data_IF_442018396618
#
_entry.id   IF_442018396618
#
_cell.length_a   1.000
_cell.length_b   1.000
_cell.length_c   1.000
_cell.angle_alpha   90.00
_cell.angle_beta   90.00
_cell.angle_gamma   90.00
#
_symmetry.space_group_name_H-M   'P 1'
#
loop_
_entity.id
_entity.type
_entity.pdbx_description
1 polymer ?
#
# COMPACT_ATOMS: atom_id res chain seq x y z
N UNK A 1 11.05 18.27 -28.39
CA UNK A 1 10.34 19.56 -28.61
C UNK A 1 11.60 20.98 -28.50
N UNK A 2 11.12 21.50 -29.48
CA UNK A 2 12.52 22.61 -29.87
C UNK A 2 12.47 23.86 -28.32
N UNK A 3 13.27 24.08 -27.70
CA UNK A 3 13.25 25.11 -26.89
C UNK A 3 13.42 26.22 -27.43
N UNK A 4 12.26 27.07 -27.61
CA UNK A 4 11.31 28.49 -28.47
C UNK A 4 12.60 29.33 -27.08
N UNK A 5 13.82 29.71 -27.15
CA UNK A 5 14.60 30.29 -27.03
C UNK A 5 13.89 32.33 -27.40
N UNK A 6 13.12 32.86 -26.54
CA UNK A 6 12.66 34.18 -26.86
C UNK A 6 13.64 34.68 -25.85
N UNK A 7 14.47 35.79 -26.28
CA UNK A 7 15.05 36.98 -25.46
C UNK A 7 14.38 37.60 -24.75
N UNK A 8 14.84 37.03 -23.43
CA UNK A 8 14.04 37.58 -21.79
C UNK A 8 13.30 36.43 -21.40
N UNK A 9 14.06 35.38 -20.61
CA UNK A 9 13.27 34.36 -19.95
C UNK A 9 12.94 34.88 -18.57
N UNK A 10 11.83 35.27 -18.74
CA UNK A 10 10.75 36.46 -17.68
C UNK A 10 10.08 34.80 -16.54
N UNK A 11 9.58 33.89 -17.72
CA UNK A 11 8.57 33.10 -17.49
C UNK A 11 8.91 31.43 -17.18
N UNK A 12 9.61 30.69 -16.51
CA UNK A 12 9.70 29.49 -16.58
C UNK A 12 8.96 28.44 -15.87
N UNK A 13 8.19 27.97 -16.95
CA UNK A 13 6.88 27.15 -16.67
C UNK A 13 7.76 26.04 -16.16
N UNK A 14 6.66 25.52 -15.33
CA UNK A 14 7.47 24.14 -14.42
C UNK A 14 6.68 23.02 -15.15
N UNK A 15 6.93 21.90 -15.72
CA UNK A 15 6.19 20.60 -15.91
C UNK A 15 6.24 19.99 -14.67
N UNK A 16 5.12 19.71 -14.28
CA UNK A 16 4.65 18.95 -13.22
C UNK A 16 4.58 17.51 -13.79
N UNK A 17 5.47 16.83 -12.45
CA UNK A 17 5.66 15.77 -13.52
C UNK A 17 4.42 14.48 -12.97
N UNK A 18 3.78 14.14 -14.00
CA UNK A 18 2.31 13.63 -14.29
C UNK A 18 2.89 12.09 -13.42
N UNK A 19 2.07 11.90 -12.08
CA UNK A 19 2.00 10.70 -11.26
C UNK A 19 1.71 9.72 -12.50
N UNK A 20 2.27 8.92 -12.65
CA UNK A 20 1.98 7.44 -13.43
C UNK A 20 1.50 6.33 -12.73
N UNK A 21 0.43 5.22 -13.09
CA UNK A 21 -0.17 4.31 -12.89
C UNK A 21 0.98 3.67 -12.98
N UNK A 22 1.54 2.58 -12.09
CA UNK A 22 2.54 1.14 -12.63
C UNK A 22 1.74 0.62 -13.66
N UNK A 23 2.72 0.07 -14.79
CA UNK A 23 2.10 -0.66 -15.61
C UNK A 23 3.03 -2.22 -15.22
N UNK A 24 2.07 -3.63 -15.14
CA UNK A 24 2.37 -4.43 -14.94
C UNK A 24 2.85 -5.68 -16.12
N UNK A 25 2.42 -5.01 -17.15
CA UNK A 25 3.16 -5.71 -18.49
C UNK A 25 3.80 -6.10 -18.75
N UNK A 26 3.94 -7.52 -19.73
CA UNK A 26 5.26 -8.20 -19.59
C UNK A 26 5.86 -7.76 -20.99
N UNK A 27 6.93 -7.21 -20.97
CA UNK A 27 7.14 -6.57 -22.39
C UNK A 27 8.75 -7.45 -22.83
N UNK A 28 8.02 -8.14 -23.64
CA UNK A 28 9.20 -9.50 -24.18
C UNK A 28 9.69 -8.76 -25.74
N UNK A 29 9.70 -7.34 -25.81
CA UNK A 29 10.36 -6.69 -27.43
C UNK A 29 10.71 -5.59 -27.16
N UNK A 30 10.81 -5.26 -25.65
CA UNK A 30 11.72 -3.73 -25.67
C UNK A 30 13.03 -4.17 -25.86
N UNK A 31 13.85 -5.19 -24.84
CA UNK A 31 14.95 -5.65 -24.46
C UNK A 31 15.19 -7.01 -24.84
N UNK A 32 15.60 -6.95 -26.42
CA UNK A 32 16.39 -7.98 -27.34
C UNK A 32 17.86 -8.63 -26.52
N UNK A 33 18.77 -7.74 -25.59
CA UNK A 33 19.97 -8.21 -24.99
C UNK A 33 19.98 -8.78 -23.58
N UNK A 34 18.65 -8.56 -23.30
CA UNK A 34 18.65 -9.34 -21.60
C UNK A 34 18.38 -10.79 -21.75
N UNK A 35 18.37 -11.69 -21.26
CA UNK A 35 17.75 -13.12 -20.89
C UNK A 35 16.29 -13.27 -20.61
N UNK A 36 16.27 -12.19 -19.75
CA UNK A 36 14.83 -12.54 -18.66
C UNK A 36 13.44 -11.36 -19.75
N UNK A 37 12.89 -11.58 -19.23
CA UNK A 37 11.63 -11.41 -19.26
C UNK A 37 11.53 -10.08 -18.37
N UNK A 38 11.15 -8.52 -18.89
CA UNK A 38 10.70 -7.41 -18.20
C UNK A 38 9.21 -7.82 -17.30
N UNK A 39 9.52 -7.04 -15.91
CA UNK A 39 8.31 -6.88 -15.06
C UNK A 39 7.74 -5.70 -15.04
N UNK A 40 6.83 -4.97 -15.96
CA UNK A 40 6.75 -3.79 -16.14
C UNK A 40 7.36 -2.89 -17.49
N UNK A 41 7.41 -1.53 -18.08
CA UNK A 41 7.73 -0.90 -18.56
C UNK A 41 9.40 -0.52 -18.16
N UNK A 42 9.99 -0.29 -16.98
CA UNK A 42 10.96 -0.26 -16.18
C UNK A 42 11.82 -1.26 -15.43
N UNK A 43 11.14 -2.91 -15.87
CA UNK A 43 10.95 -3.64 -14.69
C UNK A 43 11.18 -3.86 -13.13
N UNK A 44 10.26 -2.72 -12.83
CA UNK A 44 10.53 -2.16 -11.33
C UNK A 44 8.82 -2.79 -11.30
N UNK A 45 7.90 -3.44 -11.69
CA UNK A 45 6.36 -3.40 -11.54
C UNK A 45 6.05 -3.65 -9.78
N UNK A 46 7.19 -5.28 -9.86
CA UNK A 46 7.04 -5.55 -7.99
C UNK A 46 7.86 -4.34 -6.92
N UNK A 47 8.34 -3.71 -7.11
CA UNK A 47 9.11 -2.04 -6.40
C UNK A 47 7.93 -1.75 -6.60
N UNK A 48 7.19 -1.17 -7.53
CA UNK A 48 6.15 0.04 -7.59
C UNK A 48 4.66 -0.79 -6.77
N UNK A 49 4.28 -1.91 -6.43
CA UNK A 49 3.37 -2.96 -6.01
C UNK A 49 3.82 -2.32 -4.03
N UNK A 50 5.31 -2.69 -3.96
CA UNK A 50 5.76 -2.27 -2.71
C UNK A 50 5.39 -0.41 -2.07
N UNK A 51 5.89 0.32 -2.85
CA UNK A 51 5.67 1.74 -2.86
C UNK A 51 4.24 1.68 -2.34
N UNK A 52 3.20 1.61 -3.43
CA UNK A 52 2.09 1.68 -3.35
C UNK A 52 1.24 0.75 -1.97
N UNK A 53 2.13 -0.03 -1.65
CA UNK A 53 1.78 -1.08 -0.29
C UNK A 53 1.75 0.01 0.93
N UNK A 54 3.37 0.07 0.88
CA UNK A 54 3.80 1.10 1.85
C UNK A 54 2.91 2.79 1.90
N UNK A 55 2.36 3.67 1.19
CA UNK A 55 2.18 4.45 0.77
C UNK A 55 1.01 4.95 0.50
N UNK A 56 -0.08 3.89 0.90
CA UNK A 56 -1.67 4.34 0.62
C UNK A 56 -2.01 3.28 2.02
N UNK A 57 -2.60 4.41 2.78
CA UNK A 57 -3.57 3.86 3.88
C UNK A 57 -4.13 2.27 3.80
N UNK A 58 -5.00 2.44 2.98
CA UNK A 58 -6.45 1.92 3.06
C UNK A 58 -6.09 0.64 1.94
N UNK A 59 -5.31 0.87 1.37
CA UNK A 59 -4.60 -0.50 0.39
C UNK A 59 -3.58 -1.39 1.34
N UNK A 60 -2.96 -0.68 2.38
CA UNK A 60 -2.52 -1.55 3.21
C UNK A 60 -3.48 -2.37 3.66
N UNK A 61 -4.14 -1.32 4.60
CA UNK A 61 -5.19 -1.93 5.54
C UNK A 61 -5.92 -3.53 5.03
N UNK A 62 -6.33 -3.34 3.73
CA UNK A 62 -6.85 -3.80 2.71
C UNK A 62 -5.91 -5.35 2.25
N UNK A 63 -4.61 -5.11 2.41
CA UNK A 63 -3.51 -6.57 1.93
C UNK A 63 -3.80 -7.36 3.57
N UNK A 64 -3.37 -6.12 4.52
CA UNK A 64 -3.31 -6.81 5.81
C UNK A 64 -4.81 -7.72 6.27
N UNK A 65 -5.58 -7.10 6.21
CA UNK A 65 -6.95 -7.49 6.71
C UNK A 65 -7.00 -9.40 5.76
N UNK A 66 -6.50 -9.03 4.10
CA UNK A 66 -6.39 -10.54 3.71
C UNK A 66 -5.40 -11.44 4.40
N UNK A 67 -4.20 -10.70 4.32
CA UNK A 67 -3.34 -11.58 4.62
C UNK A 67 -3.46 -12.08 6.67
N UNK A 68 -4.05 -11.99 7.05
CA UNK A 68 -4.86 -12.04 8.23
C UNK A 68 -5.90 -13.20 8.33
N UNK A 69 -6.56 -12.96 7.25
CA UNK A 69 -7.58 -13.96 7.25
C UNK A 69 -6.67 -15.25 6.57
N UNK A 70 -6.12 -15.32 5.00
CA UNK A 70 -5.54 -15.99 4.52
C UNK A 70 -4.22 -17.04 5.60
N UNK A 71 -3.41 -15.77 6.19
CA UNK A 71 -2.62 -17.14 7.35
C UNK A 71 -3.21 -17.93 8.59
N UNK A 72 -4.17 -17.54 9.03
CA UNK A 72 -4.79 -17.92 10.05
C UNK A 72 -3.80 -18.30 10.85
N UNK A 73 -4.65 -18.82 12.60
CA UNK A 73 -3.13 -18.90 14.13
C UNK A 73 -2.88 -20.11 13.62
N UNK A 74 -3.19 -20.94 13.04
CA UNK A 74 -2.04 -22.56 12.92
C UNK A 74 -1.96 -22.69 11.36
N UNK A 75 -1.62 -23.68 11.27
CA UNK A 75 -1.64 -24.76 10.18
C UNK A 75 -1.00 -25.91 10.38
N UNK A 76 -2.11 -26.81 10.36
CA UNK A 76 -1.77 -28.09 10.80
C UNK A 76 -2.66 -29.78 9.92
N UNK A 77 -1.96 -30.69 9.90
CA UNK A 77 -2.46 -31.77 9.14
C UNK A 77 -4.21 -32.57 9.83
N UNK A 78 -4.75 -32.95 8.54
CA UNK A 78 -5.98 -33.23 9.24
C UNK A 78 -5.78 -34.48 9.37
N UNK A 79 -5.95 -35.00 10.58
CA UNK A 79 -5.71 -36.48 11.00
C UNK A 79 -4.34 -36.83 10.67
N UNK A 80 -3.27 -36.48 10.87
CA UNK A 80 -1.73 -36.47 10.39
C UNK A 80 -1.03 -35.89 11.41
N UNK A 81 0.28 -36.81 10.96
CA UNK A 81 1.69 -36.49 12.10
C UNK A 81 2.16 -34.25 11.36
N UNK A 82 1.77 -33.79 12.61
CA UNK A 82 1.88 -32.23 12.56
C UNK A 82 3.53 -32.28 12.85
N UNK A 83 4.47 -32.78 13.34
CA UNK A 83 6.17 -32.95 13.49
C UNK A 83 6.70 -32.56 11.31
N UNK A 84 5.90 -33.20 10.74
CA UNK A 84 6.01 -32.34 9.53
C UNK A 84 6.08 -31.18 8.95
N UNK A 85 5.55 -30.78 9.62
CA UNK A 85 4.99 -29.03 9.61
C UNK A 85 6.66 -28.05 10.47
N UNK A 86 6.77 -29.07 11.97
CA UNK A 86 7.55 -27.96 12.05
C UNK A 86 9.37 -27.08 12.32
N UNK A 87 9.57 -28.30 11.03
CA UNK A 87 11.09 -27.48 10.57
C UNK A 87 10.44 -28.02 8.86
N UNK A 88 10.39 -26.68 8.22
CA UNK A 88 10.42 -26.27 6.62
C UNK A 88 11.56 -26.58 6.16
N UNK A 89 13.38 -25.70 7.09
CA UNK A 89 14.36 -25.92 6.49
C UNK A 89 15.20 -25.59 8.13
N UNK A 90 16.72 -25.98 7.37
CA UNK A 90 17.91 -25.85 8.32
C UNK A 90 18.10 -24.64 8.84
N UNK A 91 17.32 -23.56 9.03
CA UNK A 91 17.73 -22.19 9.58
C UNK A 91 16.45 -22.35 10.68
N UNK A 92 15.37 -23.16 10.96
CA UNK A 92 14.29 -22.90 12.01
C UNK A 92 13.22 -22.35 11.78
N UNK A 93 13.30 -22.28 10.59
CA UNK A 93 11.67 -21.63 9.99
C UNK A 93 10.74 -22.88 10.11
N UNK A 94 9.62 -22.67 10.54
CA UNK A 94 8.68 -23.73 10.38
C UNK A 94 7.51 -23.51 8.68
N UNK A 95 7.01 -24.35 9.22
CA UNK A 95 5.86 -24.29 7.46
C UNK A 95 5.03 -22.96 7.48
N UNK A 96 4.53 -23.31 8.92
CA UNK A 96 3.37 -21.76 9.10
C UNK A 96 4.30 -20.95 9.13
N UNK A 97 5.45 -20.27 8.89
CA UNK A 97 6.53 -19.33 8.91
C UNK A 97 6.97 -19.07 7.27
N UNK A 98 6.56 -20.06 6.34
CA UNK A 98 6.77 -20.20 5.21
C UNK A 98 5.76 -19.37 4.64
N UNK A 99 4.63 -20.46 4.73
CA UNK A 99 3.41 -20.24 4.42
C UNK A 99 2.60 -18.47 4.91
N UNK A 100 2.89 -17.88 5.70
CA UNK A 100 2.91 -16.72 6.25
C UNK A 100 3.44 -15.50 5.43
N UNK A 101 4.59 -15.51 4.73
CA UNK A 101 4.94 -15.15 4.06
C UNK A 101 5.01 -15.44 2.91
N UNK A 102 4.56 -16.46 2.07
CA UNK A 102 4.05 -16.58 0.80
C UNK A 102 2.53 -16.00 0.46
N UNK A 103 1.82 -16.18 1.46
CA UNK A 103 0.36 -15.65 1.24
C UNK A 103 0.51 -14.33 1.48
N UNK A 104 1.39 -13.59 2.26
CA UNK A 104 1.42 -11.77 1.73
C UNK A 104 2.14 -11.84 0.24
N UNK A 105 3.03 -12.49 0.04
CA UNK A 105 3.49 -12.23 -1.39
C UNK A 105 2.26 -12.49 -2.13
N UNK A 106 1.50 -13.38 -2.38
CA UNK A 106 0.85 -13.92 -2.80
C UNK A 106 -1.03 -12.87 -3.19
N UNK A 107 -1.18 -12.63 -2.00
CA UNK A 107 -2.21 -11.37 -2.16
C UNK A 107 -1.09 -10.28 -2.73
N UNK A 108 -0.26 -10.16 -2.60
CA UNK A 108 0.34 -8.32 -2.86
C UNK A 108 1.06 -8.76 -4.33
N UNK A 109 1.50 -9.96 -5.18
CA UNK A 109 1.86 -9.63 -6.23
C UNK A 109 1.15 -10.60 -7.22
N UNK A 110 0.10 -11.93 -6.81
CA UNK A 110 -1.04 -12.92 -7.32
C UNK A 110 0.44 -13.93 -7.43
N UNK A 111 1.65 -13.95 -6.55
CA UNK A 111 2.62 -14.95 -6.97
C UNK A 111 3.29 -15.32 -5.51
N UNK A 112 4.03 -16.18 -5.35
CA UNK A 112 5.21 -16.48 -4.71
C UNK A 112 6.20 -17.35 -4.98
N UNK A 113 7.47 -17.24 -3.99
CA UNK A 113 8.01 -18.49 -4.68
C UNK A 113 9.05 -18.68 -3.42
N UNK A 114 9.48 -19.93 -3.84
CA UNK A 114 10.58 -20.59 -2.55
C UNK A 114 11.88 -21.17 -3.72
N UNK A 115 12.73 -21.30 -2.58
CA UNK A 115 13.49 -21.94 -2.68
C UNK A 115 13.81 -23.22 -2.31
N UNK A 116 13.72 -24.05 -3.22
CA UNK A 116 13.50 -25.69 -3.12
C UNK A 116 15.69 -26.37 -2.97
N UNK A 117 15.79 -26.84 -2.14
CA UNK A 117 17.05 -27.24 -1.57
C UNK A 117 17.22 -28.56 -1.04
N UNK A 118 17.49 -29.55 -2.24
CA UNK A 118 17.88 -31.44 -1.94
C UNK A 118 18.23 -31.35 -0.99
N UNK A 119 17.95 -32.51 -0.14
CA UNK A 119 19.07 -33.09 0.96
C UNK A 119 19.97 -34.02 -0.13
N UNK A 120 21.45 -34.17 0.64
CA UNK A 120 22.36 -35.21 -0.06
C UNK A 120 21.59 -36.21 -0.74
N UNK A 121 20.87 -36.91 0.19
CA UNK A 121 19.57 -38.10 -0.17
C UNK A 121 18.71 -37.09 -0.59
N UNK A 122 18.13 -37.61 -1.88
CA UNK A 122 16.78 -36.54 -2.54
C UNK A 122 15.92 -37.90 -2.18
N UNK A 123 15.40 -39.06 -1.46
CA UNK A 123 15.14 -39.96 -0.92
C UNK A 123 14.30 -39.00 0.28
N UNK A 124 15.49 -38.31 0.94
CA UNK A 124 15.05 -37.24 2.44
C UNK A 124 14.33 -36.38 2.12
N UNK A 125 13.99 -36.00 0.65
CA UNK A 125 13.43 -34.98 0.87
C UNK A 125 14.44 -33.99 0.32
N UNK A 126 13.76 -32.27 0.19
CA UNK A 126 14.34 -30.85 0.29
C UNK A 126 13.29 -30.16 1.55
N UNK A 127 14.51 -29.50 1.90
CA UNK A 127 14.36 -28.00 2.74
C UNK A 127 13.91 -26.80 1.27
N UNK A 128 12.78 -25.99 2.16
CA UNK A 128 12.10 -25.21 1.62
C UNK A 128 12.34 -23.68 2.45
N UNK A 129 13.21 -22.51 1.45
CA UNK A 129 13.26 -21.77 1.65
C UNK A 129 12.37 -20.61 1.30
N UNK A 130 11.65 -19.52 2.29
CA UNK A 130 10.92 -18.37 1.34
C UNK A 130 12.29 -17.74 0.75
N UNK A 131 11.34 -17.18 -0.67
CA UNK A 131 12.23 -16.26 -1.75
C UNK A 131 11.16 -15.25 -2.35
N UNK A 132 12.09 -13.81 -1.73
CA UNK A 132 11.44 -12.60 -2.16
C UNK A 132 10.76 -12.75 -3.94
N UNK A 133 9.46 -12.94 -4.23
CA UNK A 133 9.14 -12.78 -5.63
C UNK A 133 9.38 -11.32 -6.23
N UNK A 134 9.76 -9.90 -5.46
CA UNK A 134 10.13 -8.61 -6.10
C UNK A 134 11.68 -8.95 -6.79
N UNK A 135 12.21 -9.76 -6.52
CA UNK A 135 13.77 -10.33 -6.63
C UNK A 135 13.94 -11.03 -7.86
N UNK A 136 13.05 -11.44 -8.28
CA UNK A 136 13.09 -12.67 -9.52
C UNK A 136 12.42 -12.07 -10.39
N UNK A 137 13.26 -12.32 -11.70
CA UNK A 137 12.86 -12.12 -13.28
C UNK A 137 12.59 -14.02 -14.07
N UNK A 138 11.44 -14.14 -14.68
CA UNK A 138 11.81 -15.54 -15.67
C UNK A 138 12.75 -15.15 -16.86
N UNK A 139 12.81 -16.38 -16.65
CA UNK A 139 13.98 -16.36 -18.58
C UNK A 139 12.90 -16.16 -19.63
N UNK A 140 13.63 -15.79 -20.64
CA UNK A 140 12.17 -16.22 -22.19
C UNK A 140 12.12 -17.08 -22.12
N UNK A 141 11.02 -17.60 -22.46
CA UNK A 141 10.55 -19.27 -22.66
C UNK A 141 10.83 -19.38 -24.00
N UNK A 142 11.14 -21.02 -23.80
CA UNK A 142 10.98 -21.55 -25.42
C UNK A 142 10.12 -21.42 -26.00
N UNK A 143 10.03 -22.17 -27.17
CA UNK A 143 9.01 -22.18 -28.21
C UNK A 143 7.98 -23.09 -27.52
N UNK A 144 8.00 -23.19 -25.96
CA UNK A 144 6.64 -24.49 -25.32
C UNK A 144 6.49 -23.60 -24.19
N UNK A 145 6.67 -22.04 -24.03
CA UNK A 145 6.03 -21.38 -22.87
C UNK A 145 6.70 -21.62 -21.67
N UNK A 146 8.04 -22.82 -21.38
CA UNK A 146 8.38 -23.46 -20.39
C UNK A 146 9.62 -22.00 -19.66
N UNK A 147 9.30 -22.18 -18.69
CA UNK A 147 10.45 -21.37 -17.81
C UNK A 147 11.66 -22.17 -17.23
N UNK A 148 12.40 -22.51 -17.85
CA UNK A 148 14.24 -23.14 -17.16
C UNK A 148 14.56 -22.58 -16.32
N UNK A 149 14.90 -21.02 -16.19
CA UNK A 149 15.88 -20.15 -15.31
C UNK A 149 14.77 -19.64 -14.70
N UNK A 150 15.33 -18.85 -13.38
CA UNK A 150 14.98 -17.72 -13.03
C UNK A 150 16.35 -16.45 -12.78
N UNK A 151 16.01 -15.62 -13.00
CA UNK A 151 16.84 -14.22 -12.24
C UNK A 151 17.13 -13.96 -11.53
N UNK A 152 17.77 -14.13 -10.40
CA UNK A 152 17.44 -13.27 -8.91
C UNK A 152 18.85 -11.99 -8.68
N UNK A 153 18.14 -10.83 -8.19
CA UNK A 153 18.69 -9.73 -8.36
C UNK A 153 18.41 -9.15 -6.57
N UNK A 154 19.51 -8.45 -5.99
CA UNK A 154 18.81 -8.08 -4.86
C UNK A 154 18.97 -6.56 -5.11
N UNK A 155 18.52 -5.57 -6.61
CA UNK A 155 17.92 -4.83 -6.68
C UNK A 155 17.88 -4.42 -8.35
N UNK A 156 17.03 -4.66 -8.46
CA UNK A 156 16.64 -4.57 -10.10
C UNK A 156 16.53 -3.19 -10.81
N UNK A 157 16.54 -2.34 -9.74
CA UNK A 157 16.94 -0.84 -10.08
C UNK A 157 18.61 -0.66 -10.66
N UNK A 158 19.02 -1.27 -9.82
CA UNK A 158 20.72 -1.47 -10.19
C UNK A 158 21.24 -2.89 -10.71
N UNK A 159 20.83 -3.49 -11.72
CA UNK A 159 21.78 -4.30 -12.17
C UNK A 159 23.02 -4.91 -12.57
N UNK A 160 23.59 -3.59 -12.84
CA UNK A 160 24.88 -3.45 -13.11
C UNK A 160 25.62 -3.51 -11.58
N UNK A 161 25.16 -3.01 -10.32
CA UNK A 161 25.83 -2.93 -9.05
C UNK A 161 25.84 -4.22 -8.57
N UNK A 162 24.08 -4.93 -9.07
CA UNK A 162 23.66 -6.24 -8.44
C UNK A 162 23.79 -7.07 -9.51
N UNK A 163 24.56 -7.81 -10.10
CA UNK A 163 24.43 -8.78 -10.94
C UNK A 163 23.30 -9.74 -10.65
N UNK A 164 22.35 -9.95 -11.81
CA UNK A 164 21.31 -11.13 -11.50
C UNK A 164 22.09 -12.20 -11.69
N UNK A 165 22.15 -13.35 -10.69
CA UNK A 165 22.24 -14.46 -10.81
C UNK A 165 20.98 -15.66 -11.38
N UNK A 166 21.97 -16.33 -12.23
CA UNK A 166 20.92 -17.58 -13.06
C UNK A 166 20.63 -18.85 -11.77
N UNK A 167 19.26 -18.55 -11.69
CA UNK A 167 18.65 -19.98 -10.97
C UNK A 167 17.92 -21.26 -11.57
N UNK A 168 18.26 -22.65 -11.57
CA UNK A 168 17.30 -23.73 -11.94
C UNK A 168 15.71 -23.28 -11.84
N UNK A 169 14.86 -23.42 -12.40
CA UNK A 169 13.68 -23.47 -12.37
C UNK A 169 13.59 -24.84 -11.32
N UNK A 170 12.32 -24.85 -10.52
CA UNK A 170 11.85 -26.61 -9.96
C UNK A 170 11.57 -27.19 -11.16
N UNK A 171 12.50 -28.89 -11.06
CA UNK A 171 12.23 -29.82 -11.66
C UNK A 171 12.42 -30.87 -10.93
N UNK A 172 11.59 -31.80 -10.98
CA UNK A 172 11.66 -32.99 -9.70
C UNK A 172 12.54 -33.94 -10.12
N UNK A 173 12.94 -33.84 -11.43
CA UNK A 173 13.53 -35.03 -12.64
C UNK A 173 14.84 -34.26 -12.85
N UNK A 174 15.43 -32.43 -12.59
CA UNK A 174 16.32 -32.17 -12.63
C UNK A 174 17.49 -32.49 -11.47
N UNK A 175 19.00 -32.17 -11.61
CA UNK A 175 20.31 -32.95 -10.43
C UNK A 175 20.56 -32.10 -10.06
N UNK A 176 20.30 -30.60 -10.20
CA UNK A 176 20.36 -29.08 -9.44
C UNK A 176 19.81 -29.51 -7.86
N UNK A 177 21.09 -29.53 -6.87
CA UNK A 177 20.27 -29.06 -5.55
C UNK A 177 19.85 -28.22 -5.33
N UNK A 178 20.04 -27.06 -5.44
CA UNK A 178 18.82 -25.50 -5.37
C UNK A 178 18.22 -25.10 -6.54
N UNK A 179 16.80 -24.60 -6.75
CA UNK A 179 16.14 -24.92 -7.49
C UNK A 179 14.56 -23.91 -7.04
N UNK A 180 14.26 -22.81 -7.85
CA UNK A 180 13.02 -21.88 -7.74
C UNK A 180 12.08 -22.25 -7.81
N UNK A 181 11.37 -22.54 -6.94
CA UNK A 181 10.02 -23.06 -7.50
C UNK A 181 8.92 -21.53 -6.97
N UNK A 182 8.48 -21.13 -8.49
CA UNK A 182 7.75 -19.74 -8.86
C UNK A 182 5.98 -20.33 -8.79
N UNK A 183 5.02 -19.63 -8.46
CA UNK A 183 3.87 -19.95 -8.44
C UNK A 183 3.67 -18.50 -8.77
N UNK A 184 2.24 -18.64 -9.51
CA UNK A 184 1.64 -17.92 -10.33
C UNK A 184 0.36 -17.59 -10.43
N UNK A 185 -0.58 -17.38 -10.14
CA UNK A 185 -2.31 -17.03 -10.62
C UNK A 185 -2.09 -17.37 -12.30
N UNK A 186 -3.38 -17.72 -12.91
CA UNK A 186 -3.65 -17.48 -14.15
C UNK A 186 -3.87 -15.78 -14.35
N UNK A 187 -3.42 -14.68 -15.49
CA UNK A 187 -3.05 -13.64 -15.44
C UNK A 187 -3.84 -13.50 -16.98
N UNK A 188 -4.67 -12.72 -17.59
CA UNK A 188 -5.06 -12.54 -18.79
C UNK A 188 -4.25 -11.66 -19.25
N UNK A 189 -3.51 -12.29 -20.57
CA UNK A 189 -2.50 -11.37 -21.18
C UNK A 189 -1.09 -11.53 -20.69
N UNK A 190 -0.93 -12.00 -20.46
CA UNK A 190 0.57 -12.17 -19.10
C UNK A 190 0.47 -13.42 -18.46
N UNK A 191 2.16 -14.49 -19.15
CA UNK A 191 2.65 -15.64 -19.14
C UNK A 191 3.57 -15.50 -18.55
N UNK A 192 3.75 -14.67 -17.54
CA UNK A 192 5.30 -14.96 -16.63
C UNK A 192 4.92 -14.64 -15.42
N UNK A 193 4.17 -13.30 -14.94
CA UNK A 193 4.08 -12.77 -14.21
C UNK A 193 2.57 -12.81 -13.83
N UNK A 194 1.95 -12.49 -12.66
CA UNK A 194 1.02 -12.15 -12.18
C UNK A 194 0.48 -10.96 -12.06
N UNK A 195 -1.03 -10.54 -12.22
CA UNK A 195 -1.44 -9.33 -11.89
C UNK A 195 -2.57 -9.38 -11.11
N UNK A 196 -2.10 -8.74 -9.40
CA UNK A 196 -2.92 -9.03 -8.35
C UNK A 196 -4.09 -8.84 -8.65
N UNK A 197 -4.86 -9.11 -8.00
CA UNK A 197 -6.59 -9.21 -8.11
C UNK A 197 -6.91 -7.91 -7.90
N UNK A 198 -6.21 -7.26 -7.37
CA UNK A 198 -6.61 -5.58 -7.08
C UNK A 198 -6.47 -4.83 -7.38
N UNK A 199 -5.73 -5.52 -8.36
CA UNK A 199 -4.99 -4.36 -9.71
C UNK A 199 -6.03 -2.85 -10.52
N UNK A 200 -7.15 -3.90 -10.79
CA UNK A 200 -8.76 -2.64 -11.01
C UNK A 200 -8.24 -0.95 -10.64
N UNK A 201 -8.30 -1.30 -8.95
CA UNK A 201 -8.32 -0.27 -8.29
C UNK A 201 -6.64 0.91 -8.23
N UNK A 202 -5.82 0.11 -8.90
CA UNK A 202 -4.30 0.61 -9.31
C UNK A 202 -4.09 2.02 -9.02
N UNK A 203 -5.20 2.62 -10.30
CA UNK A 203 -5.35 4.27 -10.29
C UNK A 203 -5.77 4.93 -8.73
N UNK A 204 -6.94 4.05 -8.58
CA UNK A 204 -7.51 4.91 -6.90
C UNK A 204 -6.27 4.70 -6.00
N UNK A 205 -5.42 3.97 -5.53
CA UNK A 205 -4.54 3.50 -4.49
C UNK A 205 -3.39 4.67 -5.07
N UNK A 206 -3.13 4.84 -6.30
CA UNK A 206 -2.06 6.00 -6.44
C UNK A 206 -2.60 7.39 -6.01
N UNK A 207 -4.17 7.65 -6.29
CA UNK A 207 -4.49 8.67 -6.00
C UNK A 207 -4.49 8.89 -4.66
N UNK A 208 -4.71 8.33 -4.00
CA UNK A 208 -4.80 8.04 -2.53
C UNK A 208 -3.52 8.62 -2.15
N UNK A 209 -2.35 7.82 -2.55
CA UNK A 209 -1.20 8.42 -2.29
C UNK A 209 -0.63 9.86 -2.89
N UNK A 210 -1.09 10.58 -3.59
CA UNK A 210 -1.25 12.01 -4.62
C UNK A 210 -1.89 12.78 -3.35
N UNK A 211 -3.45 12.40 -2.98
CA UNK A 211 -4.27 12.91 -2.04
C UNK A 211 -3.11 13.12 -0.81
N UNK A 212 -2.63 12.34 -0.12
CA UNK A 212 -1.79 12.38 1.10
C UNK A 212 -0.86 13.32 1.00
N UNK A 213 0.37 13.20 -0.49
CA UNK A 213 1.22 14.16 -0.55
C UNK A 213 0.95 15.76 -0.57
N UNK A 214 -0.50 15.74 -1.25
CA UNK A 214 -1.20 17.44 -1.45
C UNK A 214 -1.20 17.79 -0.32
N UNK A 215 -1.69 16.59 1.11
CA UNK A 215 -2.08 17.31 1.98
C UNK A 215 -0.90 17.40 3.34
N UNK A 216 0.08 16.72 2.83
CA UNK A 216 1.24 17.28 3.70
C UNK A 216 1.99 18.04 3.02
N UNK A 217 2.13 18.08 1.79
CA UNK A 217 2.98 19.29 1.40
C UNK A 217 2.05 20.89 1.52
N UNK A 218 0.85 20.59 1.81
CA UNK A 218 0.11 22.10 1.67
C UNK A 218 0.56 22.50 3.67
N UNK A 219 0.10 21.03 4.34
CA UNK A 219 0.79 21.74 5.71
C UNK A 219 2.06 22.28 6.16
N UNK A 220 3.06 21.73 5.01
CA UNK A 220 4.98 21.94 5.49
C UNK A 220 4.58 23.94 4.83
N UNK A 221 3.84 23.53 4.06
CA UNK A 221 4.08 24.86 3.44
C UNK A 221 2.81 25.99 4.23
N UNK A 222 2.62 25.27 5.11
CA UNK A 222 1.61 26.77 5.84
C UNK A 222 0.23 26.92 5.42
N UNK A 223 -0.07 26.15 4.33
CA UNK A 223 -1.55 26.27 3.83
C UNK A 223 -1.92 27.74 3.18
N UNK A 224 -0.21 28.47 3.03
CA UNK A 224 -0.84 29.76 2.94
C UNK A 224 -0.51 29.81 1.12
N UNK A 225 -0.99 31.04 0.26
CA UNK A 225 -0.35 31.37 -0.86
C UNK A 225 0.96 31.53 -1.05
N UNK A 226 1.03 31.15 -1.95
CA UNK A 226 3.26 31.53 -2.38
C UNK A 226 3.13 33.11 -2.11
N UNK A 227 4.25 33.28 -1.28
CA UNK A 227 4.44 34.76 -1.08
C UNK A 227 5.33 35.62 -2.70
N UNK A 228 4.25 36.41 -2.97
CA UNK A 228 4.49 36.81 -3.95
C UNK A 228 5.44 38.39 -3.81
N UNK A 229 6.54 38.27 -4.02
CA UNK A 229 7.71 39.29 -4.33
C UNK A 229 7.73 40.38 -5.48
N UNK A 230 7.63 42.06 -5.70
CA UNK A 230 7.70 42.32 -7.02
C UNK A 230 8.96 43.28 -6.26
N UNK A 231 10.07 43.54 -7.14
CA UNK A 231 11.24 44.28 -6.75
C UNK A 231 10.83 45.45 -7.99
N UNK A 232 11.13 46.93 -7.49
CA UNK A 232 10.32 47.79 -8.78
C UNK A 232 11.54 48.81 -8.76
N UNK A 233 12.56 48.29 -8.28
CA UNK A 233 13.95 49.23 -8.27
C UNK A 233 14.86 49.16 -9.68
N UNK A 234 14.00 48.24 -10.49
CA UNK A 234 15.10 47.97 -11.81
C UNK A 234 15.09 47.03 -12.74
N UNK A 235 15.54 46.11 -13.55
CA UNK A 235 15.35 45.17 -13.50
C UNK A 235 17.26 44.74 -13.74
N UNK A 236 17.91 44.07 -12.65
CA UNK A 236 19.23 43.78 -12.35
C UNK A 236 19.84 42.71 -13.47
N UNK A 237 21.31 42.93 -13.76
CA UNK A 237 21.79 42.10 -14.81
C UNK A 237 21.79 40.81 -14.58
N UNK A 238 21.71 39.91 -15.39
CA UNK A 238 21.09 37.81 -14.72
C UNK A 238 22.10 37.65 -14.04
N UNK A 239 23.34 37.95 -13.85
CA UNK A 239 24.14 37.13 -12.17
C UNK A 239 23.28 37.79 -11.23
N UNK A 240 23.05 39.00 -10.85
CA UNK A 240 22.61 39.79 -10.03
C UNK A 240 21.19 39.25 -9.32
N UNK A 241 20.41 38.75 -10.34
CA UNK A 241 18.63 38.07 -10.07
C UNK A 241 19.18 36.84 -9.54
N UNK A 242 20.36 35.93 -10.08
CA UNK A 242 20.38 35.02 -9.45
C UNK A 242 20.81 34.47 -8.19
N UNK A 243 21.45 35.56 -7.87
CA UNK A 243 22.17 36.00 -6.39
C UNK A 243 21.04 36.02 -5.67
N UNK A 244 20.00 37.11 -6.38
CA UNK A 244 18.89 37.75 -5.13
C UNK A 244 17.95 36.92 -5.27
N UNK A 245 17.80 35.90 -6.01
CA UNK A 245 16.97 34.47 -6.14
C UNK A 245 17.70 33.87 -4.92
N UNK A 246 18.65 33.18 -4.84
CA UNK A 246 19.34 32.16 -4.15
C UNK A 246 18.91 32.41 -2.68
N UNK A 247 19.69 33.97 -2.18
CA UNK A 247 19.76 34.71 -1.20
C UNK A 247 18.21 34.82 -0.30
N UNK A 248 17.13 34.91 -1.21
CA UNK A 248 15.94 34.62 -0.78
C UNK A 248 15.63 33.15 -0.63
N UNK A 249 16.11 32.55 -1.35
CA UNK A 249 15.56 31.16 -0.83
C UNK A 249 16.29 30.28 -0.22
N UNK A 250 17.40 30.75 0.07
CA UNK A 250 18.32 30.53 1.37
C UNK A 250 17.95 31.28 2.94
N UNK A 251 16.89 32.35 2.64
CA UNK A 251 16.46 33.11 4.05
C UNK A 251 14.91 32.54 3.89
N UNK A 252 14.16 32.35 3.04
CA UNK A 252 12.76 32.12 3.42
C UNK A 252 12.64 30.50 3.25
N UNK A 253 13.14 29.28 2.08
CA UNK A 253 13.13 28.30 1.69
C UNK A 253 13.68 27.10 2.38
N UNK A 254 14.12 27.85 4.03
CA UNK A 254 14.17 26.53 5.13
C UNK A 254 12.96 26.34 5.32
N UNK A 255 12.73 24.56 5.74
CA UNK A 255 11.53 24.20 6.48
C UNK A 255 10.86 24.59 7.28
N UNK A 256 10.84 24.92 8.35
CA UNK A 256 9.82 25.78 8.58
C UNK A 256 9.11 27.32 7.91
N UNK A 257 9.62 27.46 6.58
CA UNK A 257 9.25 28.82 6.01
C UNK A 257 9.29 28.41 4.44
N UNK A 258 8.60 27.26 4.32
CA UNK A 258 8.49 26.71 3.07
C UNK A 258 7.14 27.00 2.05
N UNK A 259 7.48 28.50 1.93
CA UNK A 259 6.23 28.70 0.72
C UNK A 259 6.98 29.26 -0.51
N UNK A 260 6.10 28.79 -1.56
CA UNK A 260 6.58 29.24 -2.58
C UNK A 260 6.70 30.70 -2.91
N UNK A 261 7.93 30.92 -2.95
CA UNK A 261 8.05 32.29 -3.62
C UNK A 261 8.21 32.45 -4.77
N UNK A 262 7.53 33.72 -5.36
CA UNK A 262 7.70 34.08 -6.93
C UNK A 262 8.15 35.43 -6.40
N UNK A 263 9.60 35.58 -7.10
CA UNK A 263 9.94 36.88 -7.67
C UNK A 263 10.14 37.80 -8.82
N UNK A 264 9.64 38.63 -8.73
CA UNK A 264 9.30 39.59 -10.36
C UNK A 264 10.33 40.30 -10.25
N UNK A 265 10.63 40.89 -11.06
CA UNK A 265 11.72 42.57 -11.26
C UNK A 265 10.87 43.35 -12.44
N UNK A 266 10.57 44.42 -11.99
CA UNK A 266 10.06 45.47 -12.80
C UNK A 266 10.76 46.82 -12.69
N UNK A 267 10.58 47.67 -14.03
CA UNK A 267 11.24 49.18 -13.73
C UNK A 267 10.77 50.00 -12.80
N UNK A 268 9.15 49.95 -12.31
CA UNK A 268 8.15 51.09 -12.05
C UNK A 268 7.21 50.30 -11.29
N UNK A 269 6.51 50.47 -10.49
CA UNK A 269 5.23 50.00 -9.79
C UNK A 269 4.19 49.47 -10.52
N UNK A 270 4.06 50.80 -11.81
CA UNK A 270 2.93 50.64 -12.73
C UNK A 270 3.20 49.66 -13.49
N UNK A 271 4.13 48.97 -13.73
CA UNK A 271 4.65 47.42 -14.95
C UNK A 271 4.51 46.93 -13.68
N UNK A 272 4.60 46.86 -12.27
CA UNK A 272 4.61 45.50 -11.72
C UNK A 272 3.48 44.36 -12.00
N UNK A 273 3.62 42.90 -12.23
CA UNK A 273 2.58 41.95 -12.12
C UNK A 273 1.60 42.37 -11.60
N UNK A 274 0.38 42.28 -12.07
CA UNK A 274 -0.99 41.93 -11.23
C UNK A 274 -0.96 40.19 -10.77
N UNK A 275 -1.11 40.16 -9.69
CA UNK A 275 -1.37 39.35 -8.81
C UNK A 275 -2.70 38.61 -8.24
N UNK A 276 -3.51 38.32 -9.69
CA UNK A 276 -4.93 37.88 -8.78
C UNK A 276 -5.05 36.72 -8.10
N UNK A 277 -5.37 36.47 -7.12
CA UNK A 277 -5.25 35.23 -6.17
C UNK A 277 -6.52 34.42 -6.36
N UNK A 278 -6.60 33.07 -7.27
CA UNK A 278 -7.49 32.18 -7.52
C UNK A 278 -8.25 31.68 -6.46
N UNK A 279 -8.73 32.60 -5.73
CA UNK A 279 -9.48 31.55 -5.06
C UNK A 279 -9.95 30.22 -5.45
N UNK A 280 -9.79 29.15 -4.64
CA UNK A 280 -10.23 27.69 -4.68
C UNK A 280 -11.39 27.87 -3.76
N UNK A 281 -12.64 28.25 -3.86
CA UNK A 281 -13.98 28.40 -3.18
C UNK A 281 -14.78 26.82 -2.56
N UNK A 282 -13.92 26.34 -2.94
CA UNK A 282 -14.82 24.73 -2.19
C UNK A 282 -14.17 23.58 -2.67
N UNK A 283 -12.39 23.52 -2.02
CA UNK A 283 -11.75 22.66 -2.73
C UNK A 283 -12.02 22.12 -1.29
N UNK A 284 -11.92 22.58 -0.30
CA UNK A 284 -11.79 21.64 0.87
C UNK A 284 -12.82 20.37 1.23
N UNK A 285 -13.82 20.97 0.84
CA UNK A 285 -15.34 19.90 0.70
C UNK A 285 -15.01 19.05 -0.68
N UNK A 286 -14.72 19.19 -1.96
CA UNK A 286 -14.00 18.70 -2.89
C UNK A 286 -13.13 17.54 -2.62
N UNK A 287 -12.13 17.84 -1.75
CA UNK A 287 -11.19 16.88 -1.45
C UNK A 287 -11.42 15.73 -0.44
N UNK A 288 -12.31 16.42 0.24
CA UNK A 288 -13.34 15.20 1.01
C UNK A 288 -14.05 14.59 0.45
N UNK A 289 -14.82 15.04 -0.40
CA UNK A 289 -15.58 13.91 -0.75
C UNK A 289 -15.00 12.87 -2.31
N UNK A 290 -13.86 13.52 -2.29
CA UNK A 290 -12.85 12.69 -3.47
C UNK A 290 -12.33 11.60 -2.54
N UNK A 291 -11.76 12.07 -1.38
CA UNK A 291 -11.00 11.17 -0.09
C UNK A 291 -12.16 9.94 0.12
N UNK A 292 -12.89 10.39 0.46
CA UNK A 292 -14.08 8.93 0.42
C UNK A 292 -14.50 8.28 -1.01
N UNK A 293 -14.56 9.21 -1.66
CA UNK A 293 -14.62 8.28 -3.13
C UNK A 293 -13.39 7.28 -3.12
N UNK A 294 -12.37 7.99 -3.33
CA UNK A 294 -11.22 6.83 -3.68
C UNK A 294 -11.20 5.80 -2.71
N UNK A 295 -11.32 5.99 -1.22
CA UNK A 295 -11.10 5.26 -0.21
C UNK A 295 -12.35 4.25 -0.89
N UNK A 296 -13.75 4.10 -0.97
CA UNK A 296 -14.56 3.47 -1.26
C UNK A 296 -14.21 2.70 -2.40
N UNK A 297 -13.58 3.25 -3.75
CA UNK A 297 -12.92 2.54 -4.97
C UNK A 297 -11.74 1.78 -4.58
N UNK A 298 -11.18 1.66 -3.41
CA UNK A 298 -10.08 0.65 -3.43
C UNK A 298 -10.93 -0.31 -2.48
N UNK A 299 -11.92 -0.35 -1.75
CA UNK A 299 -12.48 -1.27 -0.90
C UNK A 299 -12.80 -1.98 -1.58
N UNK A 300 -13.36 -1.47 -2.82
CA UNK A 300 -14.79 -2.30 -4.09
C UNK A 300 -13.32 -2.81 -4.79
N UNK A 301 -12.09 -2.84 -5.29
CA UNK A 301 -10.68 -2.99 -5.94
C UNK A 301 -10.33 -5.00 -4.76
N UNK A 302 -10.39 -4.31 -3.81
CA UNK A 302 -10.39 -5.26 -2.72
C UNK A 302 -11.29 -6.72 -2.17
N UNK A 303 -12.84 -6.08 -2.94
CA UNK A 303 -13.90 -7.11 -2.88
C UNK A 303 -14.12 -7.32 -1.44
N UNK A 304 -13.81 -5.74 -0.72
CA UNK A 304 -14.10 -5.58 1.13
C UNK A 304 -15.38 -4.67 0.95
N UNK A 305 -16.64 -5.04 1.83
CA UNK A 305 -17.69 -4.61 1.64
C UNK A 305 -17.95 -3.19 2.24
N UNK A 306 -17.18 -3.92 3.57
CA UNK A 306 -17.55 -2.67 4.90
C UNK A 306 -15.86 -2.19 5.53
N UNK A 307 -15.45 -1.03 5.21
CA UNK A 307 -14.27 -0.59 6.53
C UNK A 307 -14.15 -1.16 7.74
N UNK A 308 -15.39 -1.51 7.75
CA UNK A 308 -14.96 -2.33 9.55
C UNK A 308 -14.15 -3.55 9.60
N UNK A 309 -14.73 -4.19 8.13
CA UNK A 309 -13.72 -5.51 8.28
C UNK A 309 -11.91 -5.31 8.18
N UNK A 310 -11.56 -4.11 8.29
CA UNK A 310 -10.38 -3.41 8.07
C UNK A 310 -10.55 -2.98 9.82
N UNK A 311 -11.00 -2.95 10.72
CA UNK A 311 -10.89 -2.59 11.88
C UNK A 311 -11.13 -1.26 11.95
N UNK A 312 -11.44 -0.60 10.62
CA UNK A 312 -11.98 0.84 10.66
C UNK A 312 -13.53 0.79 11.24
N UNK A 313 -13.66 1.85 12.69
CA UNK A 313 -15.28 2.08 12.95
C UNK A 313 -15.48 3.25 12.54
N UNK A 314 -16.72 2.69 12.02
CA UNK A 314 -17.64 3.80 11.32
C UNK A 314 -18.72 4.24 12.32
N UNK A 315 -18.66 5.81 12.81
CA UNK A 315 -19.73 6.17 13.42
C UNK A 315 -21.10 6.03 12.95
N UNK A 316 -21.84 4.90 14.09
CA UNK A 316 -22.93 4.43 14.11
C UNK A 316 -23.05 2.66 13.67
N UNK A 317 -21.91 2.46 13.77
CA UNK A 317 -21.87 1.00 12.83
C UNK A 317 -21.54 0.12 13.85
N UNK A 318 -21.35 0.20 15.15
CA UNK A 318 -21.21 -0.98 16.04
C UNK A 318 -22.31 -1.78 16.50
N UNK A 319 -22.40 -3.08 16.15
CA UNK A 319 -23.25 -4.22 16.74
C UNK A 319 -24.18 -4.69 15.66
N UNK A 320 -24.85 -4.08 14.39
CA UNK A 320 -25.68 -4.36 14.09
C UNK A 320 -25.35 -6.38 13.36
N UNK A 321 -26.46 -6.53 13.42
CA UNK A 321 -26.30 -7.87 12.82
C UNK A 321 -25.78 -8.37 11.21
N UNK A 322 -25.39 -7.10 10.23
CA UNK A 322 -24.68 -7.30 9.23
C UNK A 322 -23.53 -7.43 9.37
N UNK A 323 -22.24 -7.12 10.34
CA UNK A 323 -20.99 -7.39 10.34
C UNK A 323 -20.86 -8.72 10.26
N UNK A 324 -21.43 -9.51 11.12
CA UNK A 324 -21.32 -10.95 11.17
C UNK A 324 -21.57 -11.67 9.66
N UNK A 325 -22.65 -11.14 8.84
CA UNK A 325 -22.71 -11.75 7.61
C UNK A 325 -21.72 -10.49 6.35
N UNK A 326 -21.15 -9.91 6.95
CA UNK A 326 -20.14 -8.75 6.00
C UNK A 326 -18.80 -9.71 5.91
N UNK A 327 -18.69 -10.51 7.44
CA UNK A 327 -17.62 -11.12 7.85
C UNK A 327 -17.83 -12.64 7.00
N UNK A 328 -18.69 -13.34 7.61
CA UNK A 328 -18.76 -14.47 6.50
C UNK A 328 -18.95 -14.35 5.28
N UNK A 329 -18.99 -13.14 4.53
CA UNK A 329 -19.23 -13.26 3.23
C UNK A 329 -17.71 -12.82 2.65
N UNK A 330 -17.10 -12.42 3.03
CA UNK A 330 -15.73 -12.06 2.77
C UNK A 330 -14.75 -13.25 3.40
N UNK A 331 -15.21 -14.22 4.42
CA UNK A 331 -14.32 -15.17 4.75
C UNK A 331 -14.56 -16.15 3.38
N UNK A 332 -15.63 -16.41 3.16
CA UNK A 332 -15.89 -17.31 2.25
C UNK A 332 -15.64 -16.72 0.55
N UNK A 333 -16.21 -15.73 0.48
CA UNK A 333 -15.94 -15.34 -0.73
C UNK A 333 -14.59 -14.63 -1.47
N UNK A 334 -13.53 -14.44 -0.31
CA UNK A 334 -12.70 -13.94 -0.64
C UNK A 334 -11.23 -14.39 0.08
N UNK A 335 -11.10 -14.72 0.99
CA UNK A 335 -10.29 -15.30 1.84
C UNK A 335 -10.41 -16.91 1.87
N UNK A 336 -11.20 -18.00 1.89
CA UNK A 336 -11.15 -19.17 1.62
C UNK A 336 -10.68 -19.62 0.00
N UNK A 337 -10.71 -19.13 -1.27
CA UNK A 337 -10.31 -19.22 -2.16
C UNK A 337 -8.92 -19.01 -2.13
N UNK A 338 -8.49 -18.01 -1.53
CA UNK A 338 -6.92 -17.72 -1.80
C UNK A 338 -6.31 -18.94 -1.10
N UNK A 339 -6.73 -19.28 0.39
CA UNK A 339 -6.22 -20.19 0.99
C UNK A 339 -6.35 -21.65 0.22
N UNK A 340 -7.22 -21.79 -0.53
CA UNK A 340 -7.64 -22.98 -1.17
C UNK A 340 -6.82 -23.11 -2.57
N UNK A 341 -5.98 -21.95 -2.77
CA UNK A 341 -5.10 -21.98 -4.08
C UNK A 341 -4.06 -22.03 -3.47
N UNK A 342 -3.52 -21.48 -2.19
CA UNK A 342 -2.22 -21.84 -1.55
C UNK A 342 -2.15 -22.63 -0.88
N UNK A 343 -3.07 -23.47 -0.31
CA UNK A 343 -2.85 -24.65 -0.02
C UNK A 343 -2.72 -26.27 -0.86
N UNK A 344 -3.33 -25.98 -2.10
CA UNK A 344 -3.17 -27.24 -2.67
C UNK A 344 -1.53 -26.69 -3.28
N UNK A 345 -0.90 -26.18 -3.46
CA UNK A 345 0.53 -26.18 -4.11
C UNK A 345 1.28 -26.30 -2.75
N UNK A 346 1.17 -26.10 -1.33
CA UNK A 346 2.12 -26.68 -0.03
C UNK A 346 1.54 -28.32 -0.04
N UNK A 347 0.39 -28.36 -0.09
CA UNK A 347 0.20 -30.07 -0.15
C UNK A 347 0.55 -30.90 -1.28
N UNK A 348 0.95 -29.93 -2.59
CA UNK A 348 1.75 -30.92 -3.66
C UNK A 348 3.22 -31.17 -3.41
N UNK A 349 3.62 -29.79 -2.33
CA UNK A 349 5.12 -29.80 -2.07
C UNK A 349 5.43 -30.53 -1.19
N UNK A 350 4.57 -30.90 -0.28
CA UNK A 350 4.59 -31.60 0.90
C UNK A 350 4.64 -33.09 0.60
N UNK A 351 4.00 -33.40 -0.34
CA UNK A 351 3.38 -34.86 -1.05
C UNK A 351 4.78 -35.12 -1.86
N UNK A 352 5.62 -34.29 -2.44
CA UNK A 352 6.78 -34.52 -2.96
C UNK A 352 8.06 -34.77 -2.18
N UNK A 353 8.10 -33.64 -1.06
CA UNK A 353 9.18 -33.95 -0.22
C UNK A 353 8.73 -34.97 0.59
N UNK A 354 8.05 -35.57 1.22
CA UNK A 354 7.67 -36.69 2.10
C UNK A 354 7.29 -37.93 1.61
N UNK A 355 6.69 -37.60 0.23
CA UNK A 355 5.61 -38.83 -0.45
C UNK A 355 5.05 -39.69 0.19
N UNK A 356 4.21 -38.67 1.16
CA UNK A 356 3.24 -38.98 1.72
C UNK A 356 2.12 -37.74 1.85
N UNK A 357 0.74 -38.35 1.26
CA UNK A 357 -0.12 -36.99 0.94
C UNK A 357 -0.44 -36.36 2.11
N UNK A 358 -0.52 -35.19 1.95
CA UNK A 358 -1.50 -34.69 3.58
C UNK A 358 -2.41 -33.43 3.18
N UNK A 359 -3.72 -32.99 3.58
CA UNK A 359 -4.19 -32.49 3.91
C UNK A 359 -4.24 -31.29 4.74
N UNK A 360 -3.95 -30.05 4.71
CA UNK A 360 -3.29 -29.41 5.21
C UNK A 360 -4.98 -28.42 5.74
N UNK A 361 -4.71 -27.72 7.42
CA UNK A 361 -5.87 -27.23 8.04
C UNK A 361 -5.71 -26.14 8.57
N UNK A 362 -6.24 -24.81 8.01
CA UNK A 362 -5.91 -23.20 8.97
C UNK A 362 -7.08 -23.27 9.28
N UNK A 363 -6.42 -23.28 10.97
CA UNK A 363 -7.28 -22.50 11.75
C UNK A 363 -7.77 -21.32 11.70
N UNK A 364 -8.74 -20.95 12.09
CA UNK A 364 -8.79 -19.79 11.49
C UNK A 364 -9.47 -18.72 13.21
N UNK A 365 -8.73 -17.24 13.11
CA UNK A 365 -8.96 -16.69 14.56
C UNK A 365 -10.42 -17.06 14.76
N UNK A 366 -10.73 -16.79 16.10
CA UNK A 366 -11.70 -17.23 16.55
C UNK A 366 -12.11 -15.29 17.02
N UNK A 367 -13.30 -15.28 16.74
CA UNK A 367 -13.73 -13.95 17.18
C UNK A 367 -14.29 -14.28 18.43
N UNK A 368 -14.36 -13.11 19.29
CA UNK A 368 -14.85 -13.23 20.79
C UNK A 368 -15.72 -12.75 20.08
N UNK A 369 -17.14 -13.51 20.36
CA UNK A 369 -18.39 -13.42 20.65
C UNK A 369 -18.41 -12.66 21.95
N UNK A 370 -18.34 -11.24 22.49
CA UNK A 370 -18.89 -10.80 23.32
C UNK A 370 -20.21 -11.50 23.57
N UNK A 371 -20.90 -11.99 24.57
CA UNK A 371 -22.10 -12.23 24.84
C UNK A 371 -22.78 -10.85 24.83
N UNK A 372 -23.74 -11.48 25.01
CA UNK A 372 -24.72 -9.94 24.67
C UNK A 372 -24.75 -9.03 25.61
N UNK A 373 -23.67 -7.76 25.49
CA UNK A 373 -24.35 -7.00 26.91
C UNK A 373 -25.80 -7.08 26.71
N UNK A 374 -26.54 -7.26 28.07
CA UNK A 374 -27.42 -6.81 28.54
C UNK A 374 -27.91 -5.62 28.21
N UNK A 375 -28.82 -5.34 27.68
CA UNK A 375 -29.52 -3.81 27.19
C UNK A 375 -29.02 -3.18 29.06
N UNK A 376 -28.47 -2.04 28.96
CA UNK A 376 -27.97 -1.11 30.06
C UNK A 376 -29.64 -0.16 30.30
N UNK A 377 -30.00 -1.23 30.78
CA UNK A 377 -31.32 -0.79 31.52
C UNK A 377 -31.03 1.21 31.65
N UNK A 378 -31.83 1.86 30.75
CA UNK A 378 -31.57 3.15 30.58
C UNK A 378 -32.35 3.81 31.81
N UNK A 379 -31.41 3.82 32.80
CA UNK A 379 -31.87 4.33 34.41
C UNK A 379 -32.89 5.79 33.88
N UNK A 380 -34.14 5.88 33.79
CA UNK A 380 -34.97 6.57 33.91
C UNK A 380 -34.45 8.07 34.93
N UNK A 381 -33.85 8.74 34.67
CA UNK A 381 -32.94 10.17 35.69
C UNK A 381 -34.02 11.04 36.19
N UNK A 382 -35.29 10.71 35.58
CA UNK A 382 -36.63 11.74 35.34
C UNK A 382 -38.29 11.09 36.80
N UNK A 383 -37.43 10.20 37.44
CA UNK A 383 -38.39 9.71 38.29
C UNK A 383 -37.69 9.43 40.08
N UNK A 384 -37.27 10.58 40.41
CA UNK A 384 -36.69 11.07 41.93
C UNK A 384 -36.55 11.92 42.25
N UNK A 385 -37.37 13.00 41.33
CA UNK A 385 -37.00 14.57 41.89
C UNK A 385 -38.15 14.48 43.19
N UNK A 386 -37.16 14.17 44.78
CA UNK A 386 -37.93 14.13 45.99
C UNK A 386 -37.68 15.60 45.80
N UNK A 387 -39.12 15.89 46.27
CA UNK A 387 -39.10 17.66 46.66
C UNK A 387 -38.26 17.88 48.51
N UNK A 388 -37.05 18.64 48.19
CA UNK A 388 -36.54 18.75 49.06
C UNK A 388 -36.87 20.26 49.40
N UNK A 389 -37.40 20.45 49.93
CA UNK A 389 -38.08 21.77 50.65
C UNK A 389 -36.76 22.95 51.70
N UNK A 390 -36.74 23.31 51.01
CA UNK A 390 -35.33 25.05 51.09
C UNK A 390 -35.70 25.56 52.74
N UNK A 391 -35.23 25.17 53.46
CA UNK A 391 -35.60 26.15 54.74
C UNK A 391 -35.61 27.57 54.37
N UNK A 392 -36.90 28.45 54.83
CA UNK A 392 -37.14 29.87 54.65
C UNK A 392 -36.38 30.40 56.18
N UNK A 393 -35.01 30.99 55.74
CA UNK A 393 -34.42 31.89 56.81
C UNK A 393 -34.67 33.48 56.19
N UNK A 394 -35.66 33.54 57.16
CA UNK A 394 -36.19 34.91 57.30
C UNK A 394 -34.67 35.97 57.70
N UNK A 395 -34.57 36.69 57.12
CA UNK A 395 -33.94 38.12 57.69
C UNK A 395 -33.74 39.37 57.18
N UNK A 396 -34.06 40.22 57.67
CA UNK A 396 -34.88 41.81 56.72
C UNK A 396 -33.51 42.26 57.16
N UNK A 397 -33.78 44.07 56.55
CA UNK A 397 -32.63 45.03 56.39
C UNK A 397 -31.94 44.66 55.44
N UNK A 398 -32.13 45.68 54.73
CA UNK A 398 -31.42 46.91 53.89
C UNK A 398 -31.79 47.75 52.91
N UNK A 399 -32.59 48.76 53.57
CA UNK A 399 -33.01 50.01 51.85
C UNK A 399 -32.01 50.51 51.76
N UNK A 400 -32.68 51.01 50.38
CA UNK A 400 -32.02 51.91 49.41
C UNK A 400 -29.91 52.36 49.24
N UNK A 401 -30.01 52.41 47.97
CA UNK A 401 -29.69 53.68 47.48
C UNK A 401 -29.56 53.81 45.90
N UNK A 402 -30.07 54.57 45.02
CA UNK A 402 -30.68 55.30 43.88
C UNK A 402 -29.19 56.29 43.47
N UNK A 403 -29.32 55.93 42.48
CA UNK A 403 -28.69 56.88 41.22
C UNK A 403 -27.11 56.80 41.58
N UNK A 404 -26.34 56.76 40.43
CA UNK A 404 -26.27 58.00 38.97
C UNK A 404 -25.27 56.71 37.97
#
# INVERSE_FOLDING_TARGET
MEDIKTEGDLLRVFNFQTAQVPIIEENLIINTRTPWVYYGIANLAPQELIRLYNSSPTHRAAIQSKWYGTRGEELSVLNGDNDRLVMANSLGDTFFDIWMKCALDFILYGAFSLNIVWRKDREMGFDMYYMDCSKLRAEKSDLYDKVHYYYYSADWAFPKKFPPRKLCAFDYQKEESSQVFYYTTHSCGNNFYATPSYWGGATAISTEVEIYNWWFSNICNNLQPSLFVSLNSGIPAPEQREEIFNNMTAKYGSSNNAGKLFLTFSDSKENAPEVTQIQSNSSDKMWLEMGDAVQQAILTSHQISSPELLGIITPGGLGTPDHLEAQDNFQNLVIKPIQTEIKKVFEKLLLLRDKIPAELVIKQFTMVTIPDAKPIETVDVNKDVVDTQVPKTDNPETKNIINE
#
